data_IF_350316557690
#
_entry.id   IF_350316557690
#
_cell.length_a   1.000
_cell.length_b   1.000
_cell.length_c   1.000
_cell.angle_alpha   90.00
_cell.angle_beta   90.00
_cell.angle_gamma   90.00
#
_symmetry.space_group_name_H-M   'P 1'
#
loop_
_entity.id
_entity.type
_entity.pdbx_description
1 polymer ?
#
# COMPACT_ATOMS: atom_id res chain seq x y z
N UNK A 1 -15.60 -14.26 8.00
CA UNK A 1 -14.05 -14.82 7.98
C UNK A 1 -13.33 -13.86 9.26
N UNK A 2 -13.20 -13.97 10.05
CA UNK A 2 -13.31 -13.37 11.14
C UNK A 2 -11.41 -13.01 11.68
N UNK A 3 -10.72 -12.28 11.08
CA UNK A 3 -9.45 -12.07 11.75
C UNK A 3 -9.25 -12.11 13.13
N UNK A 4 -8.74 -13.24 13.66
CA UNK A 4 -8.18 -13.01 14.77
C UNK A 4 -7.05 -11.41 15.48
N UNK A 5 -7.87 -10.89 16.09
CA UNK A 5 -6.77 -9.56 16.75
C UNK A 5 -5.44 -9.87 17.14
N UNK A 6 -5.39 -10.82 17.63
CA UNK A 6 -3.85 -11.35 18.12
C UNK A 6 -2.66 -11.28 17.23
N UNK A 7 -2.70 -11.70 15.66
CA UNK A 7 -1.86 -11.21 15.18
C UNK A 7 -1.84 -10.39 14.07
N UNK A 8 -2.74 -9.62 13.92
CA UNK A 8 -2.78 -7.93 13.29
C UNK A 8 -2.11 -7.72 11.66
N UNK A 9 -1.72 -8.75 11.18
CA UNK A 9 -1.44 -9.34 9.90
C UNK A 9 -2.43 -9.47 8.96
N UNK A 10 -2.19 -9.72 7.44
CA UNK A 10 -1.02 -8.74 7.19
C UNK A 10 -1.19 -7.56 6.81
N UNK A 11 0.06 -6.97 6.66
CA UNK A 11 -0.01 -5.26 7.01
C UNK A 11 0.06 -4.88 5.52
N UNK A 12 -0.27 -3.17 5.44
CA UNK A 12 0.16 -2.40 4.60
C UNK A 12 0.84 -1.31 4.43
N UNK A 13 1.71 -1.34 4.02
CA UNK A 13 3.12 -0.24 4.51
C UNK A 13 3.34 0.71 3.28
N UNK A 14 3.32 2.27 3.40
CA UNK A 14 3.13 2.74 2.55
C UNK A 14 4.30 4.01 2.84
N UNK A 15 5.15 4.29 2.17
CA UNK A 15 5.63 5.77 2.95
C UNK A 15 4.72 6.96 2.13
N UNK A 16 5.04 8.09 2.98
CA UNK A 16 4.43 9.23 2.79
C UNK A 16 4.10 10.12 1.44
N UNK A 17 5.30 9.07 0.57
CA UNK A 17 5.42 9.70 -0.82
C UNK A 17 5.97 8.29 -2.10
N UNK A 18 5.80 8.26 -2.60
CA UNK A 18 5.98 7.44 -3.91
C UNK A 18 6.98 7.62 -4.23
N UNK A 19 7.91 8.84 -4.54
CA UNK A 19 9.03 9.48 -4.98
C UNK A 19 9.64 9.99 -3.43
N UNK A 20 10.98 9.72 -3.46
CA UNK A 20 11.48 10.22 -2.56
C UNK A 20 13.05 10.53 -2.87
N UNK A 21 13.80 11.98 -2.46
CA UNK A 21 14.80 11.91 -2.12
C UNK A 21 15.59 12.22 -0.96
N UNK A 22 16.80 11.20 -0.89
CA UNK A 22 17.84 11.24 -0.27
C UNK A 22 18.84 11.21 -0.83
N UNK A 23 19.93 12.38 -0.67
CA UNK A 23 21.84 12.61 -0.66
C UNK A 23 21.35 12.66 -1.86
N UNK A 24 20.73 13.06 -2.79
CA UNK A 24 20.92 13.31 -4.14
C UNK A 24 20.76 11.92 -4.89
N UNK A 25 19.75 11.18 -4.44
CA UNK A 25 19.54 9.84 -5.52
C UNK A 25 18.00 9.64 -5.32
N UNK A 26 17.23 9.49 -6.19
CA UNK A 26 15.68 9.69 -5.96
C UNK A 26 15.56 8.05 -6.06
N UNK A 27 14.52 7.28 -5.26
CA UNK A 27 14.05 6.09 -5.03
C UNK A 27 12.44 6.37 -5.28
N UNK A 28 12.00 5.17 -5.84
CA UNK A 28 10.94 4.90 -5.65
C UNK A 28 10.02 4.36 -4.41
N UNK A 29 9.67 4.73 -3.48
CA UNK A 29 9.13 3.70 -2.47
C UNK A 29 7.48 3.47 -2.72
N UNK A 30 7.25 2.05 -2.68
CA UNK A 30 6.27 1.34 -3.19
C UNK A 30 5.14 0.94 -1.98
N UNK A 31 4.22 0.89 -1.84
CA UNK A 31 3.41 0.17 -1.04
C UNK A 31 3.68 -1.42 -0.99
N UNK A 32 3.98 -1.74 0.20
CA UNK A 32 4.27 -3.43 0.43
C UNK A 32 3.41 -3.40 1.28
N UNK A 33 3.07 -5.57 1.23
CA UNK A 33 2.43 -6.37 1.98
C UNK A 33 3.30 -6.69 3.15
N UNK A 34 2.80 -6.72 4.42
CA UNK A 34 3.91 -7.58 5.38
C UNK A 34 3.29 -8.54 5.92
N UNK A 35 3.79 -9.37 6.03
CA UNK A 35 2.82 -10.77 6.58
C UNK A 35 3.27 -11.14 8.16
N UNK A 36 4.25 -10.48 8.26
CA UNK A 36 5.43 -10.35 9.99
C UNK A 36 5.52 -9.18 10.54
N UNK A 37 5.78 -9.63 11.73
CA UNK A 37 6.73 -8.18 12.25
C UNK A 37 8.30 -8.30 12.12
N UNK A 38 8.70 -9.14 11.99
CA UNK A 38 10.73 -8.57 11.66
C UNK A 38 10.58 -7.76 10.09
N UNK A 39 9.78 -8.31 9.08
CA UNK A 39 9.68 -7.66 8.15
C UNK A 39 8.93 -6.13 7.58
N UNK A 40 7.93 -5.99 8.86
CA UNK A 40 7.42 -4.90 9.51
C UNK A 40 8.69 -3.65 9.81
N UNK A 41 9.51 -3.89 10.87
CA UNK A 41 10.47 -3.78 11.31
C UNK A 41 11.16 -2.97 10.56
N UNK A 42 11.69 -4.00 9.74
CA UNK A 42 13.19 -3.74 8.72
C UNK A 42 12.77 -2.71 7.61
N UNK A 43 11.30 -2.85 7.28
CA UNK A 43 10.47 -2.06 5.99
C UNK A 43 10.23 -0.71 6.76
N UNK A 44 9.59 -0.59 8.03
CA UNK A 44 9.44 0.70 8.28
C UNK A 44 11.00 1.79 8.81
N UNK A 45 11.95 0.96 9.06
CA UNK A 45 13.45 1.92 9.37
C UNK A 45 13.60 2.34 8.05
N UNK A 46 13.67 1.52 6.99
CA UNK A 46 14.21 1.86 5.20
C UNK A 46 13.15 3.13 5.15
N UNK A 47 11.73 3.31 5.28
CA UNK A 47 11.02 3.61 4.69
C UNK A 47 11.27 5.17 5.79
N UNK A 48 11.31 5.14 7.37
CA UNK A 48 11.62 6.41 7.84
C UNK A 48 12.62 7.41 7.39
N UNK A 49 13.60 6.67 6.56
CA UNK A 49 14.67 7.22 5.95
C UNK A 49 14.09 8.55 5.29
N UNK A 50 13.34 8.61 4.77
CA UNK A 50 12.43 9.51 3.78
C UNK A 50 11.34 10.09 4.06
N UNK A 51 10.74 9.53 5.35
CA UNK A 51 9.53 10.60 6.10
C UNK A 51 8.50 9.79 6.64
N UNK A 52 7.53 10.35 7.20
CA UNK A 52 6.47 9.31 8.09
C UNK A 52 6.13 8.04 6.87
N UNK A 53 5.46 7.25 7.86
CA UNK A 53 5.67 5.71 7.05
C UNK A 53 3.88 5.38 7.74
N UNK A 54 3.03 4.96 6.82
CA UNK A 54 1.74 4.50 7.53
C UNK A 54 1.87 3.06 7.39
N UNK A 55 0.95 2.64 8.65
CA UNK A 55 0.99 1.07 8.73
C UNK A 55 -1.12 1.36 8.94
N UNK A 56 -0.90 0.10 8.36
CA UNK A 56 -2.66 0.02 8.00
C UNK A 56 -2.75 -1.66 7.82
N UNK A 57 -4.12 -1.94 8.62
CA UNK A 57 -4.12 -3.38 8.36
C UNK A 57 -5.33 -3.98 6.85
N UNK A 58 -4.48 -4.85 6.03
CA UNK A 58 -5.01 -4.65 4.97
C UNK A 58 -6.36 -5.11 4.94
N UNK A 59 -6.61 -4.34 3.97
CA UNK A 59 -8.56 -4.09 3.60
C UNK A 59 -8.45 -5.51 2.33
N UNK A 60 -9.75 -6.11 2.40
CA UNK A 60 -9.92 -7.06 1.58
C UNK A 60 -10.92 -7.27 0.81
N UNK A 61 -11.03 -7.23 -0.62
CA UNK A 61 -11.81 -6.91 -1.38
C UNK A 61 -11.95 -6.33 -3.31
N UNK A 62 -12.69 -5.36 -3.57
CA UNK A 62 -12.70 -4.68 -4.84
C UNK A 62 -12.05 -3.19 -4.89
N UNK A 63 -10.84 -3.26 -5.21
CA UNK A 63 -10.24 -1.59 -5.16
C UNK A 63 -11.16 -1.13 -6.40
N UNK A 64 -11.68 -0.23 -5.60
CA UNK A 64 -12.50 1.27 -6.62
C UNK A 64 -11.83 2.08 -6.79
N UNK A 65 -11.64 2.89 -7.79
CA UNK A 65 -10.88 4.01 -8.06
C UNK A 65 -12.04 5.30 -8.43
N UNK A 66 -12.18 6.17 -8.25
CA UNK A 66 -12.47 7.66 -8.72
C UNK A 66 -12.20 8.16 -9.39
N UNK A 67 -11.81 8.56 -10.73
CA UNK A 67 -11.40 9.79 -11.35
C UNK A 67 -12.13 10.67 -11.28
N UNK A 68 -11.17 12.10 -11.17
CA UNK A 68 -12.01 13.35 -11.12
C UNK A 68 -11.10 14.52 -11.91
N UNK A 69 -12.05 15.21 -12.57
CA UNK A 69 -11.34 16.18 -13.73
C UNK A 69 -12.07 17.40 -12.54
N UNK A 70 -10.79 18.57 -11.68
CA UNK A 70 -11.70 19.79 -11.59
C UNK A 70 -10.53 20.91 -11.73
N UNK A 71 -11.30 22.37 -12.11
CA UNK A 71 -10.68 23.13 -12.09
C UNK A 71 -11.80 24.55 -11.29
N UNK A 72 -10.62 25.41 -10.83
CA UNK A 72 -11.19 26.48 -10.10
C UNK A 72 -11.88 25.83 -9.38
N UNK A 73 -12.18 25.19 -8.33
CA UNK A 73 -12.87 24.75 -7.32
C UNK A 73 -14.02 23.73 -7.57
N UNK A 74 -14.63 23.50 -9.15
CA UNK A 74 -15.40 22.66 -9.82
C UNK A 74 -15.09 21.81 -10.31
N UNK A 75 -15.68 20.78 -9.79
CA UNK A 75 -15.65 19.24 -10.66
C UNK A 75 -16.29 19.51 -11.93
N UNK A 76 -15.46 18.87 -13.26
CA UNK A 76 -15.73 19.00 -14.27
C UNK A 76 -16.39 17.82 -15.02
N UNK A 77 -15.78 16.81 -14.36
CA UNK A 77 -16.37 15.37 -14.70
C UNK A 77 -15.67 13.70 -13.52
N UNK A 78 -16.74 13.35 -13.98
CA UNK A 78 -16.28 12.19 -12.40
C UNK A 78 -16.43 10.67 -13.19
N UNK A 79 -15.73 9.57 -13.03
CA UNK A 79 -16.21 8.74 -13.35
C UNK A 79 -15.13 7.71 -12.27
N UNK A 80 -16.40 6.45 -11.95
CA UNK A 80 -15.65 5.60 -10.99
C UNK A 80 -14.67 4.27 -12.54
N UNK A 81 -14.23 3.46 -11.41
CA UNK A 81 -13.29 2.07 -12.13
C UNK A 81 -13.27 1.20 -11.10
N UNK A 82 -13.21 0.08 -11.67
CA UNK A 82 -12.61 -1.10 -10.81
C UNK A 82 -11.49 -1.66 -11.09
N UNK A 83 -10.49 -1.63 -9.78
CA UNK A 83 -8.96 -2.23 -10.42
C UNK A 83 -8.44 -3.28 -11.05
N UNK A 84 -8.26 -3.85 -12.13
CA UNK A 84 -8.03 -5.39 -12.10
C UNK A 84 -6.83 -5.87 -11.74
N UNK A 85 -5.96 -5.06 -11.06
CA UNK A 85 -4.73 -5.63 -10.46
C UNK A 85 -4.47 -4.09 -9.21
N UNK A 86 -4.68 -5.21 -8.12
CA UNK A 86 -3.97 -4.81 -6.83
C UNK A 86 -2.53 -5.49 -6.96
N UNK A 87 -1.31 -5.22 -6.73
CA UNK A 87 -0.03 -5.60 -6.44
C UNK A 87 -0.19 -6.76 -5.68
N UNK A 88 -0.27 -8.10 -6.34
CA UNK A 88 -0.39 -9.29 -5.39
C UNK A 88 0.58 -9.45 -4.50
N UNK A 89 0.57 -10.02 -3.43
CA UNK A 89 1.64 -10.61 -2.35
C UNK A 89 1.79 -11.76 -3.60
N UNK A 90 3.44 -11.97 -3.41
CA UNK A 90 3.69 -13.60 -3.98
C UNK A 90 3.07 -14.54 -3.18
N UNK A 91 2.25 -15.32 -4.20
CA UNK A 91 1.25 -16.19 -3.42
C UNK A 91 2.46 -17.00 -2.29
N UNK A 92 2.80 -16.93 -1.40
CA UNK A 92 2.99 -18.31 -0.38
C UNK A 92 2.60 -19.80 -1.55
N UNK A 93 3.31 -20.27 -2.06
CA UNK A 93 3.12 -21.90 -2.53
C UNK A 93 2.11 -22.38 -1.59
N UNK A 94 0.60 -22.34 -1.86
CA UNK A 94 -0.05 -23.41 -1.87
C UNK A 94 -0.33 -24.81 -3.03
N UNK A 95 0.71 -25.72 -2.37
CA UNK A 95 0.94 -26.77 -3.12
C UNK A 95 -0.21 -27.51 -3.75
N UNK A 96 0.28 -27.67 -5.16
CA UNK A 96 -0.31 -28.81 -5.54
C UNK A 96 -0.70 -30.08 -4.31
N UNK A 97 -2.21 -30.20 -4.60
CA UNK A 97 -2.86 -31.41 -4.17
C UNK A 97 -4.24 -31.33 -4.74
#
# INVERSE_FOLDING_TARGET
MTIDPRNGFPLVVKAERSLAWLDGYGQALETRYVADRATLKDLGARYALYGDVLVQSRVMGHGVGLGLLARDGLLLHCFQYRRLHELHLPAVAALIE
#
